data_IF_429984387488
#
_entry.id   IF_429984387488
#
_cell.length_a   1.000
_cell.length_b   1.000
_cell.length_c   1.000
_cell.angle_alpha   90.00
_cell.angle_beta   90.00
_cell.angle_gamma   90.00
#
_symmetry.space_group_name_H-M   'P 1'
#
loop_
_entity.id
_entity.type
_entity.pdbx_description
1 polymer ?
#
# COMPACT_ATOMS: atom_id res chain seq x y z
N UNK A 1 -44.43 27.58 62.18
CA UNK A 1 -44.82 26.85 60.99
C UNK A 1 -45.04 25.90 61.00
N UNK A 2 -45.97 25.36 61.14
CA UNK A 2 -46.34 23.63 61.40
C UNK A 2 -46.22 23.00 59.63
N UNK A 3 -45.13 22.58 59.68
CA UNK A 3 -45.40 21.54 57.97
C UNK A 3 -46.76 20.43 58.15
N UNK A 4 -47.50 21.57 57.19
CA UNK A 4 -48.68 19.46 57.13
C UNK A 4 -48.31 18.88 56.37
N UNK A 5 -48.40 17.74 57.39
CA UNK A 5 -47.75 16.19 56.74
C UNK A 5 -48.24 16.17 55.95
N UNK A 6 -47.63 15.78 54.52
CA UNK A 6 -48.67 15.24 53.36
C UNK A 6 -49.39 14.40 53.73
N UNK A 7 -50.25 13.89 53.12
CA UNK A 7 -51.13 12.65 53.24
C UNK A 7 -50.13 11.32 52.50
N UNK A 8 -50.84 10.17 52.77
CA UNK A 8 -50.34 8.86 52.10
C UNK A 8 -50.04 8.59 50.85
N UNK A 9 -51.04 9.19 49.82
CA UNK A 9 -51.15 9.19 48.59
C UNK A 9 -50.26 10.13 48.00
N UNK A 10 -50.04 11.59 48.76
CA UNK A 10 -49.09 12.67 48.09
C UNK A 10 -47.79 12.19 48.36
N UNK A 11 -47.46 11.53 49.66
CA UNK A 11 -45.93 10.69 49.53
C UNK A 11 -45.69 9.83 48.69
N UNK A 12 -47.13 8.84 48.38
CA UNK A 12 -46.36 7.50 47.26
C UNK A 12 -46.24 8.16 46.32
N UNK A 13 -46.92 9.54 45.47
CA UNK A 13 -46.77 10.09 44.04
C UNK A 13 -45.33 10.60 43.96
N UNK A 14 -45.00 11.59 45.21
CA UNK A 14 -43.85 11.79 45.30
C UNK A 14 -42.44 10.74 45.18
N UNK A 15 -42.84 9.72 45.39
CA UNK A 15 -41.90 8.37 45.65
C UNK A 15 -41.38 7.96 44.45
N UNK A 16 -42.64 7.71 44.14
CA UNK A 16 -43.22 7.17 42.54
C UNK A 16 -42.25 8.16 41.14
N UNK A 17 -42.64 9.62 41.61
CA UNK A 17 -41.81 10.77 40.53
C UNK A 17 -40.77 10.79 40.52
N UNK A 18 -39.87 10.79 41.89
CA UNK A 18 -38.83 10.14 42.34
C UNK A 18 -37.94 9.04 41.44
N UNK A 19 -38.52 7.29 42.18
CA UNK A 19 -38.19 6.32 41.07
C UNK A 19 -38.39 6.57 39.45
N UNK A 20 -39.74 7.63 38.93
CA UNK A 20 -39.09 7.64 37.32
C UNK A 20 -38.29 8.27 36.90
N UNK A 21 -37.65 9.48 37.60
CA UNK A 21 -36.85 10.12 37.06
C UNK A 21 -35.33 9.36 37.58
N UNK A 22 -35.18 8.58 38.48
CA UNK A 22 -33.70 8.06 38.44
C UNK A 22 -34.02 6.16 37.84
N UNK A 23 -34.89 6.11 37.16
CA UNK A 23 -34.97 5.08 36.17
C UNK A 23 -34.51 6.14 34.92
N UNK A 24 -35.37 7.24 34.52
CA UNK A 24 -34.64 7.98 32.84
C UNK A 24 -33.26 8.56 33.25
N UNK A 25 -32.29 8.38 34.06
CA UNK A 25 -31.06 8.95 34.36
C UNK A 25 -30.39 7.37 34.48
N UNK A 26 -31.11 6.22 34.82
CA UNK A 26 -30.03 5.35 34.88
C UNK A 26 -30.01 4.56 33.39
N UNK A 27 -31.45 4.86 32.58
CA UNK A 27 -31.70 4.26 31.27
C UNK A 27 -30.40 5.40 29.97
N UNK A 28 -30.51 6.53 30.47
CA UNK A 28 -29.81 7.43 29.65
C UNK A 28 -28.23 6.63 30.05
N UNK A 29 -27.49 6.82 31.43
CA UNK A 29 -26.33 6.50 31.11
C UNK A 29 -25.71 4.64 31.04
N UNK A 30 -27.01 3.88 30.84
CA UNK A 30 -26.86 2.80 30.00
C UNK A 30 -27.15 2.72 29.22
N UNK A 31 -27.77 3.63 28.03
CA UNK A 31 -27.87 3.95 27.00
C UNK A 31 -26.14 4.58 26.38
N UNK A 32 -25.85 5.35 26.96
CA UNK A 32 -24.47 5.69 26.70
C UNK A 32 -23.39 5.16 27.04
N UNK A 33 -23.29 4.07 28.10
CA UNK A 33 -22.25 2.91 28.18
C UNK A 33 -22.36 2.17 27.24
N UNK A 34 -23.38 1.90 26.58
CA UNK A 34 -23.42 0.62 25.88
C UNK A 34 -23.27 1.20 24.08
N UNK A 35 -23.10 2.27 23.79
CA UNK A 35 -22.73 3.06 23.12
C UNK A 35 -21.69 3.55 22.90
N UNK A 36 -20.59 3.64 24.30
CA UNK A 36 -19.48 3.36 24.31
C UNK A 36 -18.48 2.37 24.57
N UNK A 37 -19.31 1.17 25.00
CA UNK A 37 -18.56 -0.14 24.43
C UNK A 37 -18.74 -0.56 23.35
N UNK A 38 -19.66 -0.05 22.96
CA UNK A 38 -19.84 -0.68 21.34
C UNK A 38 -19.17 0.04 20.43
N UNK A 39 -18.55 1.05 20.48
CA UNK A 39 -17.52 2.00 19.56
C UNK A 39 -16.08 1.26 20.37
N UNK A 40 -16.00 1.11 21.22
CA UNK A 40 -14.78 0.14 22.14
C UNK A 40 -14.49 -1.03 21.40
N UNK A 41 -15.85 -1.94 21.29
CA UNK A 41 -15.35 -2.99 20.46
C UNK A 41 -15.12 -3.14 19.05
N UNK A 42 -15.69 -2.10 18.69
CA UNK A 42 -15.31 -1.77 16.68
C UNK A 42 -13.73 -1.04 16.70
N UNK A 43 -13.06 -0.15 17.85
CA UNK A 43 -12.07 0.37 17.68
C UNK A 43 -10.94 -0.93 17.84
N UNK A 44 -11.40 -1.78 19.26
CA UNK A 44 -10.62 -2.93 19.15
C UNK A 44 -10.43 -4.00 17.96
N UNK A 45 -11.55 -4.47 17.51
CA UNK A 45 -11.45 -5.05 16.42
C UNK A 45 -10.71 -4.97 15.23
N UNK A 46 -10.34 -3.53 15.26
CA UNK A 46 -9.80 -2.76 13.49
C UNK A 46 -8.39 -2.43 14.00
N UNK A 47 -8.06 -2.18 15.40
CA UNK A 47 -6.64 -2.36 16.34
C UNK A 47 -6.50 -4.12 15.90
N UNK A 48 -6.96 -5.09 16.35
CA UNK A 48 -6.65 -5.90 16.16
C UNK A 48 -6.50 -6.80 14.26
N UNK A 49 -6.68 -6.41 13.71
CA UNK A 49 -6.76 -6.70 12.32
C UNK A 49 -5.30 -5.92 11.86
N UNK A 50 -5.43 -4.64 12.53
CA UNK A 50 -4.07 -3.65 11.95
C UNK A 50 -3.29 -4.61 12.21
N UNK A 51 -2.64 -5.34 13.53
CA UNK A 51 -1.75 -5.91 14.40
C UNK A 51 -1.43 -7.52 13.66
N UNK A 52 -2.59 -7.87 13.14
CA UNK A 52 -2.84 -9.17 12.45
C UNK A 52 -2.17 -9.14 11.20
N UNK A 53 -1.97 -7.67 10.26
CA UNK A 53 -1.59 -7.33 9.15
C UNK A 53 -0.02 -6.80 9.38
N UNK A 54 0.35 -6.48 10.46
CA UNK A 54 1.51 -5.94 10.58
C UNK A 54 2.69 -7.48 10.43
N UNK A 55 2.26 -7.91 11.71
CA UNK A 55 2.60 -9.23 11.75
C UNK A 55 2.95 -10.05 10.73
N UNK A 56 2.15 -10.35 9.80
CA UNK A 56 2.07 -11.26 8.44
C UNK A 56 2.76 -10.22 7.52
N UNK A 57 2.31 -9.13 7.26
CA UNK A 57 3.78 -8.03 6.38
C UNK A 57 5.36 -8.05 7.04
N UNK A 58 5.75 -8.41 8.13
CA UNK A 58 7.12 -8.58 8.97
C UNK A 58 7.23 -9.91 8.51
N UNK A 59 6.91 -11.43 8.46
CA UNK A 59 7.08 -12.76 8.43
C UNK A 59 7.05 -12.66 6.52
N UNK A 60 6.13 -11.95 5.98
CA UNK A 60 6.09 -12.15 4.22
C UNK A 60 7.68 -11.55 3.77
N UNK A 61 8.03 -10.40 4.59
CA UNK A 61 9.09 -9.15 4.13
C UNK A 61 10.12 -10.50 4.34
N UNK A 62 10.46 -11.46 5.42
CA UNK A 62 11.40 -12.09 5.90
C UNK A 62 11.39 -13.46 4.51
N UNK A 63 10.40 -13.98 4.50
CA UNK A 63 9.95 -15.24 3.12
C UNK A 63 10.56 -14.23 1.61
N UNK A 64 10.97 -13.07 1.45
CA UNK A 64 10.80 -12.88 0.23
C UNK A 64 12.32 -13.26 -0.43
N UNK A 65 13.39 -13.32 0.09
CA UNK A 65 14.45 -13.78 -0.27
C UNK A 65 14.26 -15.00 -0.58
N UNK A 66 13.34 -15.79 -0.06
CA UNK A 66 13.39 -17.44 -0.22
C UNK A 66 12.75 -17.70 -2.02
N UNK A 67 11.76 -16.78 -1.76
CA UNK A 67 10.80 -16.91 -3.25
C UNK A 67 11.75 -16.65 -4.35
N UNK A 68 12.91 -15.49 -3.98
CA UNK A 68 13.47 -15.13 -4.90
C UNK A 68 14.83 -16.06 -5.23
N UNK A 69 15.32 -16.86 -4.79
CA UNK A 69 16.27 -18.33 -4.28
C UNK A 69 15.38 -19.44 -5.75
N UNK A 70 14.03 -19.32 -5.20
CA UNK A 70 13.16 -20.13 -6.54
C UNK A 70 12.86 -19.46 -7.30
N UNK A 71 12.85 -18.20 -7.74
CA UNK A 71 13.17 -17.75 -8.74
C UNK A 71 14.24 -17.57 -9.43
N UNK A 72 15.15 -17.66 -9.31
CA UNK A 72 17.05 -18.27 -9.11
C UNK A 72 17.06 -19.64 -9.64
N UNK A 73 16.90 -19.90 -8.80
CA UNK A 73 16.90 -21.66 -9.12
C UNK A 73 16.35 -22.51 -10.54
N UNK A 74 14.93 -21.91 -10.55
CA UNK A 74 14.27 -22.09 -11.82
C UNK A 74 15.10 -21.60 -12.64
N UNK A 75 15.47 -20.11 -12.74
CA UNK A 75 16.29 -20.10 -14.23
C UNK A 75 17.30 -20.01 -14.38
N UNK A 76 18.10 -20.37 -12.98
CA UNK A 76 19.53 -21.33 -13.28
C UNK A 76 19.76 -22.49 -13.26
N UNK A 77 18.06 -23.41 -13.74
CA UNK A 77 18.34 -24.87 -14.06
C UNK A 77 18.24 -25.08 -15.35
N UNK A 78 19.41 -25.18 -16.06
CA UNK A 78 19.68 -24.83 -17.63
C UNK A 78 19.19 -26.38 -17.84
N UNK A 79 18.10 -25.86 -19.25
CA UNK A 79 18.05 -26.49 -20.50
C UNK A 79 18.84 -28.13 -20.53
N UNK A 80 18.84 -28.93 -19.37
CA UNK A 80 19.50 -30.26 -19.39
C UNK A 80 18.18 -31.11 -19.50
N UNK A 81 17.93 -31.43 -20.87
CA UNK A 81 16.85 -32.82 -20.51
C UNK A 81 16.60 -34.22 -19.54
N UNK A 82 17.93 -34.52 -18.90
CA UNK A 82 17.80 -35.08 -17.85
C UNK A 82 17.03 -34.84 -16.82
N UNK A 83 16.52 -33.13 -16.46
CA UNK A 83 16.46 -32.57 -15.31
C UNK A 83 14.64 -31.89 -15.48
N UNK A 84 13.82 -32.11 -16.52
CA UNK A 84 12.83 -31.51 -16.85
C UNK A 84 11.99 -31.85 -15.14
N UNK A 85 11.82 -33.29 -15.11
CA UNK A 85 10.95 -34.01 -14.38
C UNK A 85 11.17 -33.08 -12.76
N UNK A 86 12.18 -33.14 -12.33
CA UNK A 86 12.60 -32.37 -11.01
C UNK A 86 12.32 -30.77 -11.46
N UNK A 87 12.59 -30.11 -12.00
CA UNK A 87 12.27 -29.00 -12.22
C UNK A 87 10.69 -28.69 -12.46
N UNK A 88 9.88 -29.32 -13.22
CA UNK A 88 8.39 -29.34 -13.32
C UNK A 88 7.62 -29.15 -11.38
N UNK A 89 8.84 -30.41 -10.86
CA UNK A 89 8.17 -30.69 -9.51
C UNK A 89 8.55 -29.24 -8.33
N UNK A 90 9.79 -28.67 -9.10
CA UNK A 90 10.16 -27.51 -8.81
C UNK A 90 9.15 -26.22 -8.81
N UNK A 91 9.38 -26.07 -9.63
CA UNK A 91 7.89 -25.17 -10.17
C UNK A 91 6.69 -25.05 -10.04
N UNK A 92 6.03 -26.48 -9.56
CA UNK A 92 4.60 -26.75 -8.69
C UNK A 92 5.09 -26.00 -7.49
N UNK A 93 6.35 -26.57 -6.67
CA UNK A 93 6.21 -25.94 -5.24
C UNK A 93 6.10 -24.49 -5.38
N UNK A 94 6.51 -24.11 -6.09
CA UNK A 94 7.49 -22.60 -6.05
C UNK A 94 5.55 -21.69 -6.60
N UNK A 95 4.86 -22.16 -7.70
CA UNK A 95 3.77 -22.05 -7.58
C UNK A 95 2.49 -22.51 -6.48
N UNK A 96 3.00 -22.66 -5.80
CA UNK A 96 1.57 -23.14 -4.49
C UNK A 96 2.06 -22.84 -3.14
N UNK A 97 3.89 -22.12 -3.09
CA UNK A 97 4.03 -21.13 -2.24
C UNK A 97 3.22 -19.64 -2.49
N UNK A 98 3.80 -19.03 -4.13
CA UNK A 98 2.95 -17.99 -4.42
C UNK A 98 1.37 -18.26 -3.87
N UNK A 99 0.53 -19.32 -4.63
CA UNK A 99 -0.65 -19.39 -4.29
C UNK A 99 -1.24 -19.12 -2.39
N UNK A 100 -0.57 -19.83 -1.73
CA UNK A 100 -0.62 -19.59 -0.26
C UNK A 100 -0.03 -18.11 0.34
N UNK A 101 0.89 -17.68 0.04
CA UNK A 101 1.22 -16.42 0.31
C UNK A 101 0.43 -15.31 -0.09
N UNK A 102 0.13 -15.31 -1.42
CA UNK A 102 -1.41 -14.71 -2.01
C UNK A 102 -2.82 -14.66 -0.70
N UNK A 103 -2.80 -15.95 -0.45
CA UNK A 103 -4.08 -15.75 0.36
C UNK A 103 -4.12 -14.89 1.68
N UNK A 104 -2.44 -15.02 2.00
CA UNK A 104 -2.22 -13.74 3.03
C UNK A 104 -1.84 -12.23 2.83
N UNK A 105 -2.51 -12.42 1.74
CA UNK A 105 -2.62 -10.71 1.23
C UNK A 105 -1.01 -10.57 0.30
N UNK A 106 -0.32 -11.13 0.10
CA UNK A 106 1.09 -11.19 -0.82
C UNK A 106 0.78 -10.73 -2.67
N UNK A 107 0.83 -9.87 -3.14
CA UNK A 107 0.86 -9.90 -4.37
C UNK A 107 2.24 -9.06 -5.18
N UNK A 108 2.39 -9.70 -6.23
CA UNK A 108 3.31 -9.41 -6.77
C UNK A 108 3.14 -8.07 -8.46
N UNK A 109 4.40 -7.28 -8.17
CA UNK A 109 4.37 -6.41 -9.14
C UNK A 109 5.24 -6.06 -10.11
N UNK A 110 5.87 -5.78 -11.50
CA UNK A 110 6.69 -5.44 -12.19
C UNK A 110 6.33 -3.89 -12.56
N UNK A 111 7.58 -3.50 -12.39
CA UNK A 111 7.89 -2.10 -13.02
C UNK A 111 8.39 -1.75 -14.32
N UNK A 112 8.42 -2.95 -15.43
CA UNK A 112 9.55 -3.33 -16.44
C UNK A 112 8.23 -2.25 -17.63
N UNK A 113 9.65 -1.44 -18.24
CA UNK A 113 8.74 -0.50 -19.25
C UNK A 113 8.02 0.56 -18.48
N UNK A 114 7.74 0.63 -17.27
CA UNK A 114 7.15 1.72 -16.56
C UNK A 114 7.99 2.75 -16.32
N UNK A 115 7.22 4.18 -16.52
CA UNK A 115 8.05 5.50 -15.88
C UNK A 115 8.86 4.67 -13.72
N UNK A 116 9.94 5.47 -13.78
CA UNK A 116 10.13 5.05 -12.74
C UNK A 116 9.41 5.83 -11.10
N UNK A 117 8.79 5.13 -10.69
CA UNK A 117 8.18 5.58 -9.24
C UNK A 117 8.91 5.41 -8.18
N UNK A 118 9.48 5.94 -7.59
CA UNK A 118 9.99 5.75 -5.74
C UNK A 118 9.56 4.94 -5.39
N UNK A 119 8.00 4.77 -5.41
CA UNK A 119 7.04 4.72 -4.22
C UNK A 119 7.45 3.35 -4.24
N UNK A 120 7.52 2.72 -5.90
CA UNK A 120 7.44 1.55 -6.18
C UNK A 120 8.78 0.78 -6.55
N UNK A 121 9.25 1.34 -6.84
CA UNK A 121 10.88 0.93 -7.03
C UNK A 121 12.24 1.57 -6.43
N UNK A 122 13.14 0.69 -6.71
CA UNK A 122 14.78 1.17 -5.91
C UNK A 122 15.42 1.01 -7.60
N UNK A 123 15.75 1.99 -7.72
CA UNK A 123 16.95 2.39 -8.85
C UNK A 123 18.34 1.75 -8.17
N UNK A 124 18.98 0.91 -8.92
CA UNK A 124 19.64 -0.43 -8.38
C UNK A 124 21.11 0.31 -9.68
N UNK A 125 21.06 0.54 -10.60
CA UNK A 125 21.91 1.16 -11.48
C UNK A 125 20.96 2.06 -12.39
N UNK A 126 22.09 2.55 -13.34
CA UNK A 126 21.43 3.65 -14.56
C UNK A 126 22.13 3.00 -15.72
N UNK A 127 21.31 3.05 -16.73
CA UNK A 127 22.12 2.59 -17.94
C UNK A 127 21.53 4.05 -19.22
N UNK A 128 22.54 3.88 -19.80
CA UNK A 128 22.61 5.64 -21.22
C UNK A 128 22.34 4.72 -22.16
N UNK A 129 20.97 5.08 -22.77
CA UNK A 129 20.46 4.90 -23.62
C UNK A 129 19.70 5.61 -24.69
N UNK A 130 20.21 5.64 -25.89
CA UNK A 130 19.41 6.91 -27.27
C UNK A 130 18.61 6.03 -27.69
N UNK A 131 17.54 4.99 -26.82
CA UNK A 131 16.63 4.29 -27.82
C UNK A 131 15.58 4.08 -26.76
N UNK A 132 15.48 4.03 -25.46
CA UNK A 132 14.27 4.07 -24.24
C UNK A 132 14.31 5.83 -24.05
N UNK A 133 12.87 6.13 -23.54
CA UNK A 133 12.17 6.91 -22.87
C UNK A 133 13.53 7.56 -22.27
N UNK A 134 13.63 8.83 -21.23
CA UNK A 134 14.36 9.48 -20.14
C UNK A 134 13.41 8.60 -19.01
N UNK A 135 14.06 8.55 -17.53
CA UNK A 135 13.68 7.78 -16.37
C UNK A 135 12.28 6.32 -16.46
N UNK A 136 12.48 5.94 -17.49
CA UNK A 136 11.72 4.22 -17.91
C UNK A 136 12.80 2.95 -17.15
N UNK A 137 11.89 2.86 -16.91
CA UNK A 137 12.43 1.21 -16.21
C UNK A 137 12.47 0.17 -17.32
N UNK A 138 14.13 -0.10 -17.62
CA UNK A 138 14.57 -0.74 -18.81
C UNK A 138 14.56 -2.22 -18.79
N UNK A 139 15.41 -2.28 -17.29
CA UNK A 139 15.59 -3.96 -16.41
C UNK A 139 14.77 -4.33 -15.11
N UNK A 140 14.44 -5.14 -14.80
CA UNK A 140 14.05 -5.33 -13.33
C UNK A 140 14.86 -6.62 -13.00
N UNK A 141 15.45 -6.44 -12.00
CA UNK A 141 16.53 -7.62 -11.16
C UNK A 141 15.51 -8.18 -10.42
N UNK A 142 14.62 -7.62 -9.46
CA UNK A 142 13.75 -8.11 -8.79
C UNK A 142 12.73 -7.55 -8.72
N UNK A 143 11.08 -8.49 -8.76
CA UNK A 143 9.92 -8.26 -8.53
C UNK A 143 9.68 -7.58 -7.20
N UNK A 144 9.10 -6.45 -7.53
CA UNK A 144 8.11 -5.87 -6.19
C UNK A 144 6.56 -6.93 -5.63
N UNK A 145 6.80 -6.32 -4.30
CA UNK A 145 5.89 -6.63 -3.44
C UNK A 145 4.99 -5.95 -2.76
N UNK A 146 3.93 -6.33 -2.78
CA UNK A 146 2.92 -5.69 -1.79
C UNK A 146 2.11 -6.00 -0.83
N UNK A 147 1.58 -6.62 0.29
CA UNK A 147 0.69 -6.58 1.35
C UNK A 147 -0.02 -5.74 1.46
N UNK A 148 -1.32 -6.50 1.30
CA UNK A 148 -2.56 -5.83 1.58
C UNK A 148 -2.85 -4.77 0.92
N UNK A 149 -2.45 -3.92 0.24
CA UNK A 149 -1.94 -2.55 -0.53
C UNK A 149 -0.95 -2.00 -0.29
N UNK A 150 -0.14 -2.60 0.81
CA UNK A 150 1.01 -1.56 1.13
C UNK A 150 2.51 -2.52 0.41
N UNK A 151 3.46 -1.34 0.02
CA UNK A 151 4.42 -1.92 -0.79
C UNK A 151 5.20 -2.16 0.57
N UNK A 152 5.51 -4.00 0.59
CA UNK A 152 6.71 -4.25 1.66
C UNK A 152 7.79 -4.51 1.13
N UNK A 153 8.44 -4.43 0.13
CA UNK A 153 9.84 -4.66 -1.01
C UNK A 153 9.04 -3.79 -2.74
N UNK A 154 10.06 -2.95 -2.74
CA UNK A 154 10.01 -2.23 -4.04
C UNK A 154 10.90 -3.01 -4.97
N UNK A 155 10.31 -2.97 -6.11
CA UNK A 155 11.14 -3.46 -7.28
C UNK A 155 12.73 -2.83 -7.33
N UNK A 156 13.70 -3.73 -7.72
CA UNK A 156 14.97 -3.54 -8.16
C UNK A 156 15.09 -2.98 -9.22
N UNK A 157 15.33 -2.19 -9.82
CA UNK A 157 15.35 -1.52 -11.24
C UNK A 157 15.87 -1.12 -11.58
N UNK A 158 16.55 -1.23 -13.02
CA UNK A 158 17.69 -0.35 -13.78
C UNK A 158 16.82 0.51 -14.95
N UNK A 159 17.05 2.16 -14.56
CA UNK A 159 15.87 3.01 -15.20
C UNK A 159 16.85 3.46 -16.48
N UNK A 160 16.28 3.99 -17.47
CA UNK A 160 17.78 4.50 -18.70
C UNK A 160 17.88 5.74 -18.50
N UNK A 161 18.93 6.51 -18.44
CA UNK A 161 19.07 7.87 -18.91
C UNK A 161 19.52 8.42 -20.13
N UNK A 162 19.34 9.70 -20.71
CA UNK A 162 19.92 9.64 -21.73
C UNK A 162 21.33 9.83 -21.47
N UNK A 163 21.69 9.81 -23.08
CA UNK A 163 23.00 9.36 -23.05
C UNK A 163 23.79 11.19 -23.09
N UNK A 164 24.71 11.38 -22.44
CA UNK A 164 25.59 13.21 -22.80
C UNK A 164 25.45 13.07 -24.41
N UNK A 165 25.09 12.40 -25.61
CA UNK A 165 24.88 12.91 -27.01
C UNK A 165 23.26 13.23 -27.61
N UNK A 166 22.72 13.01 -26.30
CA UNK A 166 21.15 13.07 -26.94
C UNK A 166 20.90 14.07 -25.78
N UNK A 167 21.62 13.91 -24.63
CA UNK A 167 21.15 15.46 -23.89
C UNK A 167 21.51 16.39 -24.11
N UNK A 168 23.01 16.66 -24.88
CA UNK A 168 23.64 17.53 -25.81
C UNK A 168 22.33 18.28 -27.16
N UNK A 169 22.09 17.35 -27.77
CA UNK A 169 21.49 17.37 -28.97
C UNK A 169 19.64 17.99 -28.29
N UNK A 170 19.14 17.69 -27.00
CA UNK A 170 17.95 18.33 -26.75
C UNK A 170 18.09 19.38 -26.42
N UNK A 171 19.53 19.77 -26.00
CA UNK A 171 19.44 21.47 -25.50
C UNK A 171 19.58 22.11 -26.81
N UNK A 172 20.61 22.18 -27.88
CA UNK A 172 20.75 22.25 -28.94
C UNK A 172 19.11 22.65 -29.64
N UNK A 173 18.56 21.86 -29.41
CA UNK A 173 17.22 21.98 -30.40
C UNK A 173 16.27 22.79 -29.47
N UNK A 174 16.38 22.80 -27.93
CA UNK A 174 15.15 23.89 -27.27
C UNK A 174 16.06 25.14 -27.09
N UNK A 175 17.02 25.37 -27.44
CA UNK A 175 17.42 26.81 -27.43
C UNK A 175 17.15 27.21 -29.33
N UNK A 176 17.17 26.76 -29.99
CA UNK A 176 16.43 26.90 -31.50
C UNK A 176 15.08 27.06 -31.49
N UNK A 177 14.31 26.45 -30.97
CA UNK A 177 12.79 26.70 -30.71
C UNK A 177 12.63 27.67 -29.59
N UNK A 178 13.28 28.10 -28.60
CA UNK A 178 12.89 29.48 -28.06
C UNK A 178 13.49 30.27 -28.79
N UNK A 179 14.53 30.79 -29.20
CA UNK A 179 14.94 31.94 -29.82
C UNK A 179 14.54 31.82 -31.12
N UNK A 180 13.66 31.04 -32.06
CA UNK A 180 13.06 31.12 -33.13
C UNK A 180 11.25 31.95 -32.69
N UNK A 181 10.72 31.38 -31.89
CA UNK A 181 9.65 32.24 -30.85
C UNK A 181 9.85 33.70 -30.54
N UNK A 182 10.61 33.87 -30.33
CA UNK A 182 10.80 35.31 -29.97
C UNK A 182 10.62 35.99 -31.07
N UNK A 183 11.65 35.50 -32.41
CA UNK A 183 11.39 36.41 -33.76
C UNK A 183 10.35 36.46 -34.39
N UNK A 184 9.60 35.81 -33.91
CA UNK A 184 7.99 35.71 -34.74
C UNK A 184 7.14 36.65 -33.91
N UNK A 185 7.41 37.17 -32.75
CA UNK A 185 6.54 37.67 -31.86
C UNK A 185 6.81 39.77 -32.26
N UNK A 186 7.85 39.91 -33.18
CA UNK A 186 8.94 41.53 -33.05
C UNK A 186 8.33 42.16 -34.23
N UNK A 187 7.30 41.47 -34.69
CA UNK A 187 6.56 42.01 -36.27
C UNK A 187 5.04 42.67 -36.50
N UNK A 188 4.68 43.12 -35.37
CA UNK A 188 3.69 44.48 -35.78
C UNK A 188 3.57 45.86 -34.73
N UNK A 189 4.35 46.40 -34.61
CA UNK A 189 4.05 47.99 -34.96
C UNK A 189 5.04 48.82 -35.76
N UNK A 190 4.62 49.13 -36.68
CA UNK A 190 5.11 50.30 -37.30
C UNK A 190 4.71 50.65 -38.95
#
# INVERSE_FOLDING_TARGET
MSKKRKGPVAQLKEKVGKLEQECAEYKDHYLRAAADFENYRRRVQREFELVRQTVTEGLLTELLPVLDNFDRAIAAGCNDASNETLRKGVELIHRQLKDVLAHYGLEEFSCMGEEFDPRRAEATSFVNTDGHEADVVVEEHYKGYTCYGKVIRPARVVVARPSQQSAAREEEGKEVSESAAEEDSGTENG
#
